data_IF_793190011057
#
_entry.id   IF_793190011057
#
_cell.length_a   1.000
_cell.length_b   1.000
_cell.length_c   1.000
_cell.angle_alpha   90.00
_cell.angle_beta   90.00
_cell.angle_gamma   90.00
#
_symmetry.space_group_name_H-M   'P 1'
#
loop_
_entity.id
_entity.type
_entity.pdbx_description
1 polymer ?
#
# COMPACT_ATOMS: atom_id res chain seq x y z
N UNK A 1 -13.49 -11.29 -0.92
CA UNK A 1 -12.34 -10.13 -1.22
C UNK A 1 -12.12 -9.20 -0.30
N UNK A 2 -10.89 -9.08 0.24
CA UNK A 2 -10.04 -8.23 1.41
C UNK A 2 -10.14 -7.05 0.84
N UNK A 3 -10.33 -5.89 1.34
CA UNK A 3 -9.98 -4.63 1.00
C UNK A 3 -9.03 -4.10 1.92
N UNK A 4 -7.48 -3.78 2.04
CA UNK A 4 -6.59 -3.33 2.71
C UNK A 4 -6.45 -1.75 2.61
N UNK A 5 -6.53 -0.80 3.44
CA UNK A 5 -6.14 0.82 3.58
C UNK A 5 -5.58 0.87 4.61
N UNK A 6 -4.53 1.33 3.66
CA UNK A 6 -3.04 1.71 4.34
C UNK A 6 -2.95 3.36 4.14
N UNK A 7 -2.67 3.94 4.85
CA UNK A 7 -2.72 5.60 5.55
C UNK A 7 -0.95 5.79 5.37
N UNK A 8 0.08 6.21 4.59
CA UNK A 8 0.99 6.81 4.11
C UNK A 8 1.48 7.75 4.10
N UNK A 9 2.62 8.37 4.84
CA UNK A 9 3.12 9.61 4.71
C UNK A 9 4.64 9.44 3.61
N UNK A 10 4.87 10.78 3.32
CA UNK A 10 5.58 10.83 2.18
C UNK A 10 5.45 10.48 0.77
N UNK A 11 4.11 10.51 0.20
CA UNK A 11 3.74 10.21 -1.09
C UNK A 11 3.25 12.02 -1.54
N UNK A 12 4.06 12.41 -1.94
CA UNK A 12 3.98 14.01 -2.36
C UNK A 12 3.80 14.31 -3.82
N UNK A 13 3.92 13.21 -4.81
CA UNK A 13 2.99 13.40 -6.20
C UNK A 13 2.87 11.97 -7.06
N UNK A 14 2.89 11.92 -7.80
CA UNK A 14 2.12 10.75 -8.82
C UNK A 14 2.79 10.13 -9.01
N UNK A 15 4.30 10.05 -8.96
CA UNK A 15 5.49 9.56 -9.14
C UNK A 15 5.33 8.37 -8.31
N UNK A 16 5.05 8.79 -7.22
CA UNK A 16 5.50 7.51 -5.26
C UNK A 16 3.66 7.21 -5.83
N UNK A 17 2.46 7.18 -6.27
CA UNK A 17 1.80 6.71 -6.39
C UNK A 17 2.30 5.11 -6.80
N UNK A 18 2.52 5.46 -8.29
CA UNK A 18 3.24 4.08 -9.16
C UNK A 18 4.03 3.13 -8.56
N UNK A 19 5.07 4.04 -7.61
CA UNK A 19 5.81 3.30 -6.91
C UNK A 19 5.68 2.21 -6.25
N UNK A 20 4.74 2.58 -4.97
CA UNK A 20 4.13 1.84 -3.89
C UNK A 20 3.30 0.92 -4.55
N UNK A 21 2.70 0.81 -5.91
CA UNK A 21 1.74 -0.01 -6.72
C UNK A 21 2.81 -1.35 -7.00
N UNK A 22 3.52 -0.68 -7.85
CA UNK A 22 4.63 -1.80 -7.88
C UNK A 22 5.37 -2.58 -7.14
N UNK A 23 5.93 -1.74 -6.02
CA UNK A 23 6.34 -2.67 -4.68
C UNK A 23 5.13 -3.53 -4.20
N UNK A 24 4.00 -3.03 -3.98
CA UNK A 24 2.84 -4.12 -3.43
C UNK A 24 2.55 -5.49 -4.47
N UNK A 25 2.67 -4.89 -5.86
CA UNK A 25 2.19 -6.03 -6.79
C UNK A 25 3.62 -6.87 -6.60
N UNK A 26 4.55 -6.46 -7.12
CA UNK A 26 5.77 -7.55 -6.85
C UNK A 26 5.92 -8.42 -5.66
N UNK A 27 5.81 -8.18 -4.39
CA UNK A 27 5.72 -8.78 -3.24
C UNK A 27 4.66 -9.38 -2.74
N UNK A 28 3.42 -9.00 -3.14
CA UNK A 28 2.34 -9.72 -2.52
C UNK A 28 1.66 -10.02 -3.64
N UNK A 29 0.47 -11.15 -3.44
CA UNK A 29 -0.11 -11.23 -4.11
C UNK A 29 -1.69 -10.78 -4.62
N UNK A 30 -1.81 -9.94 -4.93
CA UNK A 30 -3.12 -8.77 -5.14
C UNK A 30 -3.85 -8.93 -6.13
N UNK A 31 -5.06 -8.43 -6.65
CA UNK A 31 -6.34 -7.98 -7.11
C UNK A 31 -6.13 -7.23 -8.10
N UNK A 32 -6.01 -5.86 -7.02
CA UNK A 32 -5.77 -4.34 -7.29
C UNK A 32 -5.26 -3.75 -6.66
N UNK A 33 -4.58 -2.83 -6.60
CA UNK A 33 -3.79 -1.88 -5.79
C UNK A 33 -3.78 -0.49 -6.37
N UNK A 34 -4.51 0.50 -5.79
CA UNK A 34 -4.72 2.14 -5.99
C UNK A 34 -4.32 3.00 -5.16
N UNK A 35 -3.09 3.37 -5.53
CA UNK A 35 -2.43 4.43 -4.23
C UNK A 35 -2.68 6.35 -4.95
N UNK A 36 -3.06 6.94 -3.71
CA UNK A 36 -3.41 8.27 -3.49
C UNK A 36 -2.36 9.40 -2.83
N UNK A 37 -1.61 9.99 -4.16
CA UNK A 37 -0.70 10.65 -3.40
C UNK A 37 -1.36 11.79 -2.62
N UNK A 38 -2.78 12.69 -3.11
CA UNK A 38 -3.48 13.47 -2.30
C UNK A 38 -4.11 13.09 -0.89
N UNK A 39 -4.77 12.00 -1.23
CA UNK A 39 -5.31 11.80 0.20
C UNK A 39 -3.97 10.75 1.22
N UNK A 40 -3.20 10.77 0.53
CA UNK A 40 -1.99 9.92 1.56
C UNK A 40 -2.27 8.20 1.63
N UNK A 41 -2.75 7.80 1.39
CA UNK A 41 -3.21 6.37 1.21
C UNK A 41 -2.78 5.32 -0.16
N UNK A 42 -2.50 4.22 0.48
CA UNK A 42 -3.14 2.61 -1.02
C UNK A 42 -4.10 2.17 -0.74
N UNK A 43 -4.94 1.68 -1.30
CA UNK A 43 -6.15 0.59 -1.33
C UNK A 43 -5.82 -0.41 -2.05
N UNK A 44 -5.64 -1.38 -1.01
CA UNK A 44 -5.36 -3.36 -2.04
C UNK A 44 -6.17 -3.84 -2.23
N UNK A 45 -6.57 -4.48 -3.10
CA UNK A 45 -7.90 -5.72 -3.20
C UNK A 45 -7.40 -6.96 -3.21
N UNK A 46 -7.30 -8.10 -2.41
CA UNK A 46 -7.01 -9.19 -2.90
C UNK A 46 -7.68 -10.56 -2.11
N UNK A 47 -7.77 -11.64 -2.51
CA UNK A 47 -8.79 -12.60 -2.36
C UNK A 47 -8.45 -13.07 -0.33
N UNK A 48 -6.97 -13.02 -0.45
CA UNK A 48 -6.47 -13.51 0.40
C UNK A 48 -6.32 -12.81 1.84
N UNK A 49 -6.10 -12.73 3.10
CA UNK A 49 -5.90 -11.52 4.28
C UNK A 49 -4.01 -11.50 3.82
N UNK A 50 -3.47 -10.09 3.66
CA UNK A 50 -2.24 -9.74 3.36
C UNK A 50 -1.62 -10.02 5.12
N UNK A 51 -0.62 -10.25 5.41
CA UNK A 51 0.57 -9.96 6.53
C UNK A 51 0.67 -8.31 6.80
N UNK A 52 0.20 -7.19 7.66
CA UNK A 52 0.43 -6.60 7.63
C UNK A 52 1.58 -5.71 8.05
N UNK A 53 2.41 -6.63 9.28
CA UNK A 53 3.70 -5.95 9.43
C UNK A 53 4.50 -6.37 7.87
N UNK A 54 4.22 -6.98 6.95
CA UNK A 54 5.03 -8.06 5.28
C UNK A 54 4.80 -6.14 5.00
N UNK A 55 3.27 -6.03 5.14
CA UNK A 55 3.09 -4.71 4.07
C UNK A 55 3.65 -3.28 4.56
N UNK A 56 4.04 -3.15 6.24
CA UNK A 56 4.54 -2.03 6.27
C UNK A 56 6.25 -2.45 6.40
N UNK A 57 6.70 -3.46 6.42
CA UNK A 57 8.05 -3.08 6.11
C UNK A 57 8.48 -2.77 4.63
N UNK A 58 7.49 -3.62 3.72
CA UNK A 58 7.80 -3.43 2.12
C UNK A 58 7.32 -1.97 1.91
N UNK A 59 6.60 -1.34 1.81
CA UNK A 59 6.59 0.14 1.74
C UNK A 59 7.76 1.02 2.79
N UNK A 60 8.19 0.49 4.02
CA UNK A 60 9.06 1.32 4.74
C UNK A 60 10.10 1.11 4.13
N UNK A 61 10.84 0.38 3.40
CA UNK A 61 12.00 -0.13 2.21
C UNK A 61 12.10 0.87 1.57
N UNK A 62 10.99 1.25 1.44
CA UNK A 62 11.01 2.39 0.05
C UNK A 62 11.35 3.61 0.34
N UNK A 63 11.44 3.81 1.96
CA UNK A 63 11.36 5.39 2.22
C UNK A 63 10.22 5.90 2.66
N UNK A 64 9.19 5.00 2.78
CA UNK A 64 7.68 5.95 3.17
C UNK A 64 7.32 5.38 4.56
N UNK A 65 6.22 6.07 4.99
CA UNK A 65 5.46 5.90 6.48
C UNK A 65 4.32 5.53 6.38
N UNK A 66 4.33 3.91 7.03
CA UNK A 66 2.84 3.70 7.41
C UNK A 66 2.52 3.90 8.17
N UNK A 67 1.73 4.95 8.56
CA UNK A 67 0.94 5.32 9.49
C UNK A 67 -0.16 4.90 10.23
N UNK A 68 -0.53 3.80 9.03
CA UNK A 68 -2.53 3.16 9.42
C UNK A 68 -2.34 1.88 8.78
N UNK A 69 -3.14 0.85 9.13
CA UNK A 69 -3.27 0.13 8.35
C UNK A 69 -5.39 -0.21 8.41
N UNK A 70 -6.16 -0.60 7.82
CA UNK A 70 -7.39 -0.90 8.65
C UNK A 70 -7.62 -1.86 7.08
N UNK A 71 -8.74 -3.49 7.49
CA UNK A 71 -8.68 -4.20 6.62
C UNK A 71 -10.21 -4.44 6.74
N UNK A 72 -11.04 -4.43 5.71
CA UNK A 72 -12.54 -4.62 5.74
C UNK A 72 -12.70 -6.39 4.55
#
# INVERSE_FOLDING_TARGET
MIETVLKIDGMSCGMYESHINDVIRNQFKVKKVKSSHRKGQTIIISEEKLDHSELKNAISNTGYTVLDITEN
#
